data_IF_573501206266
#
_entry.id   IF_573501206266
#
_cell.length_a   1.000
_cell.length_b   1.000
_cell.length_c   1.000
_cell.angle_alpha   90.00
_cell.angle_beta   90.00
_cell.angle_gamma   90.00
#
_symmetry.space_group_name_H-M   'P 1'
#
loop_
_entity.id
_entity.type
_entity.pdbx_description
1 polymer ?
#
# COMPACT_ATOMS: atom_id res chain seq x y z
N UNK A 1 7.35 9.55 -5.78
CA UNK A 1 6.05 9.86 -6.48
C UNK A 1 5.21 10.61 -5.09
N UNK A 2 4.48 11.44 -5.39
CA UNK A 2 3.24 12.14 -4.51
C UNK A 2 1.93 11.75 -4.13
N UNK A 3 1.58 10.69 -3.88
CA UNK A 3 0.66 9.80 -3.38
C UNK A 3 -0.43 9.94 -2.48
N UNK A 4 -0.28 11.57 -1.74
CA UNK A 4 -1.08 11.74 -0.13
C UNK A 4 -2.61 11.77 -0.77
N UNK A 5 -3.08 11.03 -0.29
CA UNK A 5 -4.57 10.73 -0.26
C UNK A 5 -5.44 10.88 -1.64
N UNK A 6 -4.30 9.55 -1.93
CA UNK A 6 -4.49 8.67 -3.68
C UNK A 6 -6.00 7.73 -3.03
N UNK A 7 -6.39 7.94 -4.37
CA UNK A 7 -7.55 6.37 -4.34
C UNK A 7 -6.72 5.70 -4.98
N UNK A 8 -6.66 4.49 -4.23
CA UNK A 8 -5.90 3.39 -4.50
C UNK A 8 -6.58 1.71 -4.94
N UNK A 9 -7.52 2.22 -4.46
CA UNK A 9 -8.42 0.80 -3.72
C UNK A 9 -8.62 -0.24 -5.03
N UNK A 10 -8.21 -1.70 -4.49
CA UNK A 10 -8.19 -2.35 -5.22
C UNK A 10 -7.11 -2.37 -6.54
N UNK A 11 -6.21 -1.44 -6.44
CA UNK A 11 -5.26 -1.18 -7.16
C UNK A 11 -4.26 -2.65 -7.28
N UNK A 12 -3.28 -2.45 -8.80
CA UNK A 12 -2.72 -3.90 -9.04
C UNK A 12 -1.69 -3.08 -8.55
N UNK A 13 -0.49 -3.35 -7.57
CA UNK A 13 0.77 -2.49 -6.68
C UNK A 13 2.06 -3.19 -6.78
N UNK A 14 1.56 -4.77 -7.58
CA UNK A 14 1.95 -5.96 -7.07
C UNK A 14 3.31 -5.85 -8.11
N UNK A 15 4.88 -5.61 -7.39
CA UNK A 15 6.20 -5.47 -8.03
C UNK A 15 6.72 -4.08 -7.85
N UNK A 16 5.84 -3.16 -7.86
CA UNK A 16 5.85 -1.63 -7.75
C UNK A 16 7.21 -1.13 -6.80
N UNK A 17 7.85 0.31 -7.02
CA UNK A 17 9.32 0.88 -6.44
C UNK A 17 8.30 1.67 -5.59
N UNK A 18 7.86 1.59 -4.85
CA UNK A 18 6.88 2.87 -3.79
C UNK A 18 8.14 3.33 -2.44
N UNK A 19 9.74 3.01 -2.55
CA UNK A 19 10.73 3.78 -1.16
C UNK A 19 10.81 4.63 -1.13
N UNK A 20 10.16 5.69 -1.85
CA UNK A 20 10.30 6.95 -1.85
C UNK A 20 8.43 8.12 -2.25
N UNK A 21 7.84 7.11 -2.01
CA UNK A 21 6.32 7.63 -2.43
C UNK A 21 5.60 8.09 -0.91
N UNK A 22 5.38 9.46 -1.04
CA UNK A 22 4.53 9.81 0.26
C UNK A 22 3.03 9.75 0.20
N UNK A 23 2.86 8.51 1.20
CA UNK A 23 1.69 7.41 0.83
C UNK A 23 0.33 8.10 2.16
N UNK A 24 0.99 8.96 2.65
CA UNK A 24 0.10 9.68 3.51
C UNK A 24 -1.51 9.95 3.45
N UNK A 25 -2.56 9.06 4.08
CA UNK A 25 -3.89 9.41 3.85
C UNK A 25 -4.47 8.51 2.46
N UNK A 26 -3.27 7.64 1.80
CA UNK A 26 -3.57 7.12 0.87
C UNK A 26 -4.53 6.08 0.90
N UNK A 27 -5.40 6.18 0.46
CA UNK A 27 -6.31 4.25 0.30
C UNK A 27 -6.16 3.68 -0.55
N UNK A 28 -5.21 2.51 0.14
CA UNK A 28 -4.93 1.54 -0.24
C UNK A 28 -5.93 -0.27 0.01
N UNK A 29 -6.97 0.38 0.25
CA UNK A 29 -8.24 -0.93 0.78
C UNK A 29 -8.21 -1.33 -0.18
N UNK A 30 -7.81 -2.97 -0.08
CA UNK A 30 -7.74 -4.26 -1.05
C UNK A 30 -6.67 -4.02 -2.14
N UNK A 31 -5.55 -3.33 -2.25
CA UNK A 31 -4.36 -3.21 -3.13
C UNK A 31 -3.90 -4.24 -3.07
N UNK A 32 -2.98 -4.70 -4.23
CA UNK A 32 -2.06 -5.80 -4.32
C UNK A 32 -0.92 -5.28 -4.36
N UNK A 33 -0.31 -5.63 -2.94
CA UNK A 33 1.18 -5.16 -2.57
C UNK A 33 2.27 -6.06 -2.56
N UNK A 34 2.08 -6.90 -3.08
CA UNK A 34 2.85 -8.37 -3.32
C UNK A 34 4.21 -7.93 -4.06
N UNK A 35 5.16 -8.27 -3.40
CA UNK A 35 6.86 -7.80 -3.81
C UNK A 35 7.08 -6.47 -4.07
N UNK A 36 5.91 -4.86 -3.60
CA UNK A 36 6.65 -4.05 -3.90
C UNK A 36 7.63 -3.71 -2.75
N UNK A 37 8.18 -2.51 -3.38
CA UNK A 37 9.26 -1.82 -2.44
C UNK A 37 8.37 -0.47 -1.47
N UNK A 38 7.87 -1.34 0.05
CA UNK A 38 7.20 -0.34 0.49
C UNK A 38 8.04 -0.39 1.70
N UNK A 39 8.37 0.71 2.76
CA UNK A 39 8.44 0.36 4.09
C UNK A 39 7.37 0.52 5.27
N UNK A 40 7.35 -0.52 6.43
CA UNK A 40 6.12 -0.36 7.45
C UNK A 40 5.89 1.03 7.33
N UNK A 41 6.76 2.15 7.67
CA UNK A 41 7.17 3.74 8.00
C UNK A 41 6.00 4.14 6.94
N UNK A 42 6.14 3.64 5.81
CA UNK A 42 5.38 4.10 4.47
C UNK A 42 3.72 3.95 4.36
N UNK A 43 3.14 2.88 5.38
CA UNK A 43 1.90 2.39 5.29
C UNK A 43 1.39 2.90 6.46
N UNK A 44 2.12 2.88 7.45
CA UNK A 44 1.26 3.33 8.97
C UNK A 44 0.33 4.24 8.46
N UNK A 45 0.63 4.82 8.06
CA UNK A 45 -0.24 6.15 7.63
C UNK A 45 -1.42 5.77 6.54
N UNK A 46 -0.90 5.58 5.61
CA UNK A 46 -1.62 4.76 4.33
C UNK A 46 -3.61 4.57 5.19
N UNK A 47 -4.60 4.21 4.67
CA UNK A 47 -5.90 3.40 5.02
C UNK A 47 -5.56 2.31 4.15
N UNK A 48 -5.43 0.79 5.06
CA UNK A 48 -5.54 -0.42 4.49
C UNK A 48 -6.80 -0.88 5.43
N UNK A 49 -6.84 -2.26 4.49
CA UNK A 49 -7.90 -3.02 5.34
C UNK A 49 -7.73 -4.77 5.02
N UNK A 50 -8.14 -5.46 5.77
CA UNK A 50 -8.63 -6.88 5.57
C UNK A 50 -8.13 -7.62 4.17
N UNK A 51 -8.48 -6.60 2.95
CA UNK A 51 -8.57 -7.47 1.82
C UNK A 51 -7.37 -6.90 1.10
N UNK A 52 -6.33 -6.12 1.77
CA UNK A 52 -5.34 -5.54 1.31
C UNK A 52 -4.61 -6.48 1.53
N UNK A 53 -3.49 -6.62 0.60
CA UNK A 53 -2.72 -7.90 -0.21
C UNK A 53 -0.97 -6.93 0.82
N UNK A 54 -0.18 -7.64 1.91
CA UNK A 54 1.26 -7.02 1.80
C UNK A 54 2.24 -7.16 0.84
N UNK A 55 3.16 -6.50 1.18
CA UNK A 55 4.33 -6.83 0.01
C UNK A 55 5.20 -8.28 0.64
N UNK A 56 4.59 -8.81 1.72
CA UNK A 56 4.71 -10.37 1.98
C UNK A 56 3.93 -11.29 1.56
N UNK A 57 3.21 -10.67 0.40
CA UNK A 57 2.06 -11.73 -0.31
C UNK A 57 1.26 -12.55 0.45
N UNK A 58 0.88 -11.43 2.08
CA UNK A 58 -0.37 -12.03 2.97
C UNK A 58 -1.14 -10.89 3.34
N UNK A 59 -2.40 -11.46 3.36
CA UNK A 59 -3.36 -10.29 3.63
C UNK A 59 -2.98 -9.42 5.01
N UNK A 60 -3.18 -7.98 5.13
CA UNK A 60 -3.33 -7.46 6.32
C UNK A 60 -3.84 -8.11 7.42
N UNK A 61 -3.50 -8.25 8.21
CA UNK A 61 -4.11 -8.27 9.82
C UNK A 61 -4.25 -7.22 10.84
N UNK A 62 -5.42 -7.17 10.65
CA UNK A 62 -5.95 -5.98 12.46
C UNK A 62 -6.95 -6.95 12.72
#
# INVERSE_FOLDING_TARGET
ADLEGADLRGADLSFAHLTYANLKGANLCGANLTSAKVTEEQLVYAKTNRSTIMPTGRKGFW
#
